data_IF_395781707088
#
_entry.id   IF_395781707088
#
_cell.length_a   1.000
_cell.length_b   1.000
_cell.length_c   1.000
_cell.angle_alpha   90.00
_cell.angle_beta   90.00
_cell.angle_gamma   90.00
#
_symmetry.space_group_name_H-M   'P 1'
#
loop_
_entity.id
_entity.type
_entity.pdbx_description
1 polymer ?
#
# COMPACT_ATOMS: atom_id res chain seq x y z
N UNK A 1 -12.70 -7.78 19.97
CA UNK A 1 -12.93 -7.84 18.35
C UNK A 1 -12.37 -7.01 17.87
N UNK A 2 -11.12 -6.25 16.88
CA UNK A 2 -11.07 -5.17 16.47
C UNK A 2 -12.03 -4.70 15.08
N UNK A 3 -11.93 -5.88 14.14
CA UNK A 3 -12.59 -6.06 12.66
C UNK A 3 -14.53 -6.21 12.99
N UNK A 4 -14.81 -6.41 14.54
CA UNK A 4 -15.98 -6.41 14.52
C UNK A 4 -16.45 -7.47 14.14
N UNK A 5 -17.84 -7.55 12.97
CA UNK A 5 -18.43 -8.49 11.59
C UNK A 5 -17.92 -8.20 10.69
N UNK A 6 -16.92 -7.34 10.56
CA UNK A 6 -16.67 -7.33 8.98
C UNK A 6 -15.78 -8.23 8.40
N UNK A 7 -16.39 -8.83 7.40
CA UNK A 7 -15.67 -10.10 6.61
C UNK A 7 -14.14 -10.37 6.77
N UNK A 8 -13.59 -10.91 6.92
CA UNK A 8 -12.08 -11.25 6.31
C UNK A 8 -11.48 -12.24 5.44
N UNK A 9 -10.95 -12.08 4.83
CA UNK A 9 -10.91 -13.25 3.43
C UNK A 9 -9.32 -13.50 3.93
N UNK A 10 -8.04 -12.76 3.67
CA UNK A 10 -6.57 -13.41 3.99
C UNK A 10 -6.10 -11.84 5.13
N UNK A 11 -4.86 -12.66 5.13
CA UNK A 11 -4.50 -11.63 5.60
C UNK A 11 -2.63 -11.30 4.63
N UNK A 12 -2.19 -10.16 4.63
CA UNK A 12 -1.38 -9.83 3.87
C UNK A 12 -0.55 -9.30 4.82
N UNK A 13 0.97 -9.82 4.64
CA UNK A 13 2.18 -9.31 5.28
C UNK A 13 3.16 -8.15 4.81
N UNK A 14 3.26 -7.06 4.51
CA UNK A 14 4.49 -6.44 3.71
C UNK A 14 5.36 -6.18 4.48
N UNK A 15 6.67 -6.89 4.28
CA UNK A 15 7.67 -6.90 4.53
C UNK A 15 8.98 -5.85 4.20
N UNK A 16 9.47 -5.59 4.82
CA UNK A 16 10.78 -4.70 4.92
C UNK A 16 11.93 -6.14 4.45
N UNK A 17 12.95 -5.80 3.78
CA UNK A 17 14.14 -6.76 3.39
C UNK A 17 14.74 -7.71 4.88
N UNK A 18 15.03 -6.92 5.41
CA UNK A 18 15.54 -7.46 6.69
C UNK A 18 15.01 -8.33 7.69
N UNK A 19 13.53 -7.58 7.37
CA UNK A 19 12.77 -8.27 8.29
C UNK A 19 12.25 -10.33 7.69
N UNK A 20 12.24 -9.43 6.19
CA UNK A 20 12.01 -11.02 5.70
C UNK A 20 13.16 -11.60 5.36
N UNK A 21 14.31 -11.55 5.39
CA UNK A 21 15.20 -12.18 5.24
C UNK A 21 15.54 -13.43 6.82
N UNK A 22 15.06 -12.20 7.52
CA UNK A 22 15.41 -12.89 9.39
C UNK A 22 14.51 -14.16 9.58
N UNK A 23 12.79 -13.64 9.17
CA UNK A 23 11.91 -14.30 9.24
C UNK A 23 12.36 -15.61 8.02
N UNK A 24 12.65 -15.73 6.84
CA UNK A 24 13.30 -16.65 6.09
C UNK A 24 14.69 -17.47 6.97
N UNK A 25 15.33 -16.96 8.07
CA UNK A 25 16.24 -17.40 8.54
C UNK A 25 16.01 -18.87 9.45
N UNK A 26 14.96 -18.78 9.96
CA UNK A 26 13.51 -19.42 10.96
C UNK A 26 14.14 -21.21 10.07
N UNK A 27 14.90 -22.22 10.70
CA UNK A 27 14.94 -23.82 9.70
C UNK A 27 13.50 -24.29 9.37
N UNK A 28 12.28 -23.80 10.31
CA UNK A 28 10.75 -24.49 9.48
C UNK A 28 10.06 -23.49 8.45
N UNK A 29 10.41 -22.37 8.32
CA UNK A 29 10.13 -21.49 7.34
C UNK A 29 10.69 -21.53 6.05
N UNK A 30 12.29 -21.60 6.23
CA UNK A 30 13.08 -22.20 5.25
C UNK A 30 12.68 -23.18 4.51
N UNK A 31 12.39 -24.32 5.16
CA UNK A 31 12.40 -25.93 4.62
C UNK A 31 10.56 -25.44 3.74
N UNK A 32 9.64 -24.36 4.42
CA UNK A 32 8.72 -24.58 3.90
C UNK A 32 8.17 -23.39 2.41
N UNK A 33 9.37 -22.05 2.48
CA UNK A 33 9.61 -21.58 1.46
C UNK A 33 10.24 -22.30 0.37
N UNK A 34 11.15 -22.91 0.59
CA UNK A 34 11.90 -23.79 -0.71
C UNK A 34 10.76 -25.07 -1.41
N UNK A 35 10.09 -25.51 -0.31
CA UNK A 35 8.62 -26.25 -0.81
C UNK A 35 7.86 -25.36 -1.30
N UNK A 36 7.84 -24.00 -1.70
CA UNK A 36 7.00 -23.27 -1.98
C UNK A 36 7.05 -22.53 -3.15
N UNK A 37 8.55 -22.67 -3.30
CA UNK A 37 9.43 -21.91 -4.70
C UNK A 37 9.15 -23.06 -5.75
N UNK A 38 9.59 -24.44 -5.69
CA UNK A 38 9.73 -25.61 -6.46
C UNK A 38 8.50 -25.53 -6.66
N UNK A 39 7.11 -25.01 -6.05
CA UNK A 39 5.52 -25.10 -6.62
C UNK A 39 5.04 -24.37 -7.71
N UNK A 40 6.42 -23.08 -7.12
CA UNK A 40 6.03 -21.42 -8.07
C UNK A 40 6.24 -21.65 -9.68
N UNK A 41 7.36 -22.19 -9.46
CA UNK A 41 7.78 -23.14 -10.88
C UNK A 41 6.92 -23.37 -11.41
N UNK A 42 5.82 -24.38 -11.15
CA UNK A 42 4.68 -24.94 -11.62
C UNK A 42 3.72 -23.96 -11.92
N UNK A 43 3.46 -23.20 -11.43
CA UNK A 43 2.37 -22.36 -11.66
C UNK A 43 2.53 -21.17 -12.48
N UNK A 44 3.77 -20.32 -12.50
CA UNK A 44 3.71 -19.48 -13.59
C UNK A 44 3.46 -17.78 -13.14
N UNK A 45 3.10 -17.61 -11.97
CA UNK A 45 3.14 -16.36 -11.23
C UNK A 45 4.01 -16.21 -9.60
N UNK A 46 5.20 -15.22 -9.94
CA UNK A 46 6.04 -15.18 -9.18
C UNK A 46 5.48 -14.11 -8.15
N UNK A 47 4.35 -13.36 -8.50
CA UNK A 47 3.92 -12.50 -7.71
C UNK A 47 3.09 -12.74 -6.32
N UNK A 48 3.11 -13.44 -5.99
CA UNK A 48 1.93 -14.09 -4.98
C UNK A 48 1.90 -14.36 -3.38
N UNK A 49 3.14 -13.91 -3.37
CA UNK A 49 3.71 -14.49 -2.02
C UNK A 49 3.64 -15.38 -1.40
N UNK A 50 4.50 -15.42 -0.51
CA UNK A 50 4.51 -16.92 0.34
C UNK A 50 3.27 -17.30 1.41
N UNK A 51 2.66 -17.96 1.23
CA UNK A 51 1.92 -18.51 1.94
C UNK A 51 1.73 -19.50 3.20
N UNK A 52 2.01 -18.52 4.62
CA UNK A 52 2.49 -19.51 5.86
C UNK A 52 1.68 -18.98 7.02
N UNK A 53 1.50 -20.10 7.91
CA UNK A 53 0.60 -19.84 8.86
C UNK A 53 -0.87 -19.00 8.80
N UNK A 54 -1.40 -19.23 7.25
CA UNK A 54 -2.84 -18.71 7.03
C UNK A 54 -2.34 -16.67 6.47
N UNK A 55 -1.11 -16.62 6.77
CA UNK A 55 -1.10 -15.36 5.96
C UNK A 55 -0.11 -15.24 4.71
N UNK A 56 -0.38 -14.78 3.87
CA UNK A 56 1.02 -14.58 2.92
C UNK A 56 1.47 -13.38 2.95
N UNK A 57 3.03 -14.18 2.83
CA UNK A 57 4.10 -12.92 3.60
C UNK A 57 4.73 -12.55 2.22
N UNK A 58 4.83 -11.16 2.05
CA UNK A 58 5.46 -10.52 0.59
C UNK A 58 6.47 -9.51 1.16
N UNK A 59 7.55 -9.89 0.42
CA UNK A 59 8.53 -8.61 0.69
C UNK A 59 8.18 -7.26 -0.15
N UNK A 60 8.24 -6.32 -0.02
CA UNK A 60 7.58 -5.33 0.00
C UNK A 60 8.43 -3.72 -0.62
N UNK A 61 9.17 -3.54 -1.49
CA UNK A 61 10.23 -2.98 -2.32
C UNK A 61 10.15 -1.62 -2.60
N UNK A 62 8.49 -1.17 -2.25
CA UNK A 62 8.21 -0.30 -2.69
C UNK A 62 8.60 1.71 -1.70
N UNK A 63 9.36 2.71 -2.75
CA UNK A 63 9.62 3.54 -2.11
C UNK A 63 9.53 4.71 -3.01
N UNK A 64 9.28 5.86 -2.74
CA UNK A 64 8.89 7.23 -3.07
C UNK A 64 10.09 8.32 -2.94
N UNK A 65 10.93 8.83 -4.04
CA UNK A 65 11.90 9.51 -3.08
C UNK A 65 13.13 8.18 -2.55
N UNK A 66 13.17 7.94 -2.96
CA UNK A 66 14.77 6.99 -2.40
C UNK A 66 14.03 6.40 -0.74
N UNK A 67 13.00 7.41 -0.19
CA UNK A 67 12.45 6.85 0.95
C UNK A 67 11.49 5.27 0.57
N UNK A 68 11.62 4.28 1.75
CA UNK A 68 10.55 3.24 1.52
C UNK A 68 9.94 3.16 2.31
N UNK A 69 8.26 2.82 1.80
CA UNK A 69 6.67 2.70 2.35
C UNK A 69 7.18 1.63 3.85
N UNK A 70 8.02 0.63 3.40
CA UNK A 70 8.08 -0.32 4.94
C UNK A 70 9.36 -0.08 5.14
N UNK A 71 9.88 0.21 5.95
CA UNK A 71 11.03 -0.27 6.91
C UNK A 71 11.95 -1.37 6.81
N UNK A 72 13.16 -1.10 7.17
CA UNK A 72 13.50 -2.79 6.26
C UNK A 72 13.52 -3.68 7.62
N UNK A 73 13.90 -3.38 9.13
CA UNK A 73 13.25 -4.10 9.92
C UNK A 73 11.33 -4.17 10.49
N UNK A 74 11.23 -3.66 9.55
CA UNK A 74 9.32 -3.43 10.00
C UNK A 74 8.69 -4.29 8.90
N UNK A 75 7.51 -5.08 9.61
CA UNK A 75 6.68 -5.81 8.30
C UNK A 75 5.16 -5.25 8.96
N UNK A 76 3.82 -4.77 7.88
CA UNK A 76 3.12 -4.58 8.54
C UNK A 76 1.96 -6.09 8.07
N UNK A 77 0.89 -6.03 8.90
CA UNK A 77 0.00 -7.00 8.71
C UNK A 77 -1.39 -6.70 8.57
N UNK A 78 -2.13 -6.79 7.40
CA UNK A 78 -3.02 -5.97 6.76
C UNK A 78 -4.24 -7.19 6.50
N UNK A 79 -5.20 -6.86 6.86
CA UNK A 79 -6.61 -7.68 6.69
C UNK A 79 -6.98 -7.81 5.06
N UNK A 80 -7.45 -8.59 4.34
CA UNK A 80 -7.63 -8.34 2.84
C UNK A 80 -9.36 -8.88 2.85
N UNK A 81 -10.24 -7.84 2.44
CA UNK A 81 -11.31 -7.80 1.90
C UNK A 81 -12.55 -7.53 3.15
N UNK A 82 -11.14 -6.53 4.16
CA UNK A 82 -12.11 -5.73 4.35
C UNK A 82 -12.64 -4.37 3.73
N UNK A 83 -13.84 -4.26 3.76
CA UNK A 83 -15.02 -3.09 3.04
C UNK A 83 -14.77 -1.80 4.04
N UNK A 84 -13.85 -0.65 3.58
CA UNK A 84 -13.59 0.76 3.74
C UNK A 84 -12.47 0.53 4.91
N UNK A 85 -11.39 -0.22 4.23
CA UNK A 85 -10.59 -0.30 5.55
C UNK A 85 -9.50 0.71 5.23
N UNK A 86 -9.68 1.23 4.03
CA UNK A 86 -8.65 2.29 3.34
C UNK A 86 -9.42 3.17 2.33
N UNK A 87 -9.48 4.16 2.84
CA UNK A 87 -10.65 5.71 2.07
C UNK A 87 -9.20 6.74 1.61
N UNK A 88 -9.68 6.75 0.42
CA UNK A 88 -8.58 7.97 -0.10
C UNK A 88 -9.92 9.19 -0.78
N UNK A 89 -9.53 10.10 0.41
CA UNK A 89 -10.86 11.55 0.09
C UNK A 89 -9.86 12.12 -0.91
N UNK A 90 -10.87 13.16 -1.59
CA UNK A 90 -9.70 14.22 -2.67
C UNK A 90 -10.75 15.76 -1.66
N UNK A 91 -9.68 16.75 -1.65
CA UNK A 91 -10.11 18.07 -1.62
C UNK A 91 -10.18 18.64 -2.45
N UNK A 92 -11.14 19.78 -2.72
CA UNK A 92 -11.25 20.42 -4.23
C UNK A 92 -10.05 21.40 -4.18
N UNK A 93 -10.02 22.21 -5.52
CA UNK A 93 -8.06 22.73 -5.66
C UNK A 93 -8.37 24.01 -4.71
N UNK A 94 -6.75 24.69 -4.93
CA UNK A 94 -7.20 26.42 -4.52
C UNK A 94 -7.27 27.26 -5.99
N UNK A 95 -8.69 26.60 -6.29
CA UNK A 95 -9.15 27.57 -7.67
C UNK A 95 -10.40 28.45 -7.50
N UNK A 96 -10.69 29.70 -7.14
CA UNK A 96 -11.55 30.55 -6.94
C UNK A 96 -12.99 29.95 -7.16
N UNK A 97 -13.22 29.03 -8.45
CA UNK A 97 -14.34 28.22 -8.94
C UNK A 97 -14.83 26.77 -8.02
N UNK A 98 -13.76 26.14 -7.37
CA UNK A 98 -13.48 25.49 -6.72
C UNK A 98 -14.07 25.67 -4.89
N UNK A 99 -14.18 26.77 -4.66
CA UNK A 99 -14.69 27.08 -3.31
C UNK A 99 -16.27 26.41 -3.44
N UNK A 100 -16.53 25.66 -1.81
CA UNK A 100 -17.40 25.07 -1.19
C UNK A 100 -17.73 23.63 -2.66
N UNK A 101 -17.07 23.39 -3.24
CA UNK A 101 -17.27 22.13 -4.14
C UNK A 101 -17.10 20.65 -3.81
N UNK A 102 -17.08 19.48 -3.65
CA UNK A 102 -16.92 18.31 -3.31
C UNK A 102 -15.33 18.28 -4.32
N UNK A 103 -14.45 17.79 -3.20
CA UNK A 103 -13.23 17.28 -3.91
C UNK A 103 -13.24 16.47 -5.36
N UNK A 104 -12.48 17.01 -6.22
CA UNK A 104 -12.05 15.74 -7.18
C UNK A 104 -10.93 15.24 -7.55
N UNK A 105 -10.49 14.01 -7.97
CA UNK A 105 -9.36 13.41 -7.99
C UNK A 105 -8.03 14.42 -8.91
N UNK A 106 -8.37 14.96 -9.86
CA UNK A 106 -7.62 15.86 -10.33
C UNK A 106 -8.72 17.18 -11.11
N UNK A 107 -7.83 18.21 -11.00
CA UNK A 107 -8.08 19.84 -11.22
C UNK A 107 -7.12 20.04 -12.95
N UNK A 108 -7.71 20.14 -13.97
CA UNK A 108 -6.60 21.11 -14.54
C UNK A 108 -7.18 22.68 -14.94
N UNK A 109 -6.35 23.00 -14.65
CA UNK A 109 -6.76 24.88 -14.97
C UNK A 109 -5.49 25.36 -16.23
N UNK A 110 -5.98 26.12 -17.35
CA UNK A 110 -5.41 26.47 -18.11
C UNK A 110 -5.29 28.34 -18.41
N UNK A 111 -4.11 28.71 -18.66
CA UNK A 111 -4.33 30.07 -18.50
C UNK A 111 -3.59 30.57 -19.37
N UNK A 112 -3.81 31.87 -20.72
CA UNK A 112 -2.75 32.28 -21.87
C UNK A 112 -2.07 33.60 -20.61
N UNK A 113 -0.26 32.91 -21.55
CA UNK A 113 1.17 33.60 -21.04
C UNK A 113 0.95 35.12 -21.18
N UNK A 114 1.29 35.63 -20.63
CA UNK A 114 1.24 37.30 -21.00
C UNK A 114 1.85 37.52 -22.22
N UNK A 115 1.05 38.33 -23.31
CA UNK A 115 1.50 38.63 -24.51
C UNK A 115 1.09 37.69 -25.57
N UNK A 116 0.36 36.46 -25.31
CA UNK A 116 -0.07 35.21 -25.72
C UNK A 116 1.05 34.44 -26.38
N UNK A 117 1.95 34.31 -25.20
CA UNK A 117 3.39 33.77 -25.79
C UNK A 117 3.15 32.49 -25.31
N UNK A 118 2.36 31.62 -25.17
CA UNK A 118 1.84 30.35 -25.12
C UNK A 118 0.73 29.79 -23.80
N UNK A 119 0.66 28.98 -23.09
CA UNK A 119 -0.66 28.49 -22.55
C UNK A 119 0.53 28.18 -21.48
N UNK A 120 -0.23 28.15 -19.85
CA UNK A 120 0.65 27.61 -18.49
C UNK A 120 -0.55 26.91 -18.61
N UNK A 121 -0.54 25.74 -18.03
CA UNK A 121 -1.09 24.41 -17.34
C UNK A 121 -0.78 23.85 -16.30
N UNK A 122 -2.04 24.34 -15.40
CA UNK A 122 -1.53 23.63 -14.27
C UNK A 122 -2.21 22.71 -13.71
N UNK A 123 -1.92 21.36 -13.11
CA UNK A 123 -2.58 19.92 -12.88
C UNK A 123 -2.66 20.04 -11.67
N UNK A 124 -3.69 19.86 -10.68
CA UNK A 124 -3.55 19.81 -9.13
C UNK A 124 -4.75 18.13 -8.63
N UNK A 125 -3.98 17.59 -7.88
CA UNK A 125 -4.42 16.65 -6.94
C UNK A 125 -4.52 16.81 -5.17
N UNK A 126 -5.47 16.87 -4.68
CA UNK A 126 -5.14 16.95 -3.31
C UNK A 126 -5.90 15.62 -2.36
N UNK A 127 -5.24 14.68 -2.80
CA UNK A 127 -5.50 12.91 -2.58
C UNK A 127 -5.24 13.20 -0.40
N UNK A 128 -6.55 12.58 0.15
CA UNK A 128 -6.00 12.26 1.57
C UNK A 128 -6.40 10.67 1.89
N UNK A 129 -5.52 9.88 2.14
CA UNK A 129 -5.28 8.29 2.39
C UNK A 129 -5.58 8.37 3.68
N UNK A 130 -7.22 7.69 4.07
CA UNK A 130 -7.17 7.76 5.69
C UNK A 130 -7.12 6.12 6.16
N UNK A 131 -7.20 5.02 7.09
CA UNK A 131 -7.55 3.99 7.59
C UNK A 131 -8.42 4.30 8.24
N UNK A 132 -9.70 3.63 8.54
CA UNK A 132 -10.78 3.47 8.97
C UNK A 132 -10.64 2.99 10.31
N UNK A 133 -9.65 1.91 10.20
CA UNK A 133 -10.01 1.13 11.37
C UNK A 133 -7.81 0.45 11.45
N UNK A 134 -7.71 1.92 12.08
CA UNK A 134 -6.02 1.50 12.48
C UNK A 134 -5.33 0.56 13.14
N UNK A 135 -6.06 0.05 14.00
CA UNK A 135 -6.43 -0.97 15.23
C UNK A 135 -6.17 -2.76 14.78
N UNK A 136 -6.81 -2.28 13.00
CA UNK A 136 -6.89 -3.67 12.20
C UNK A 136 -5.42 -3.75 11.90
N UNK A 137 -4.37 -2.70 11.46
CA UNK A 137 -3.39 -2.80 11.19
C UNK A 137 -2.21 -3.18 12.17
N UNK A 138 -1.36 -4.05 11.87
CA UNK A 138 -0.03 -5.02 12.94
C UNK A 138 0.95 -4.41 12.43
N UNK A 139 1.59 -3.64 12.79
CA UNK A 139 3.23 -3.03 13.04
C UNK A 139 4.04 -4.59 13.59
N UNK A 140 4.50 -4.99 13.05
CA UNK A 140 5.61 -6.11 13.57
C UNK A 140 7.25 -5.03 13.42
N UNK A 141 7.90 -5.33 13.86
CA UNK A 141 9.11 -5.10 13.79
C UNK A 141 10.56 -6.01 14.98
N UNK A 142 11.88 -6.62 13.92
CA UNK A 142 11.96 -7.20 14.30
C UNK A 142 13.60 -6.51 15.05
N UNK A 143 13.82 -7.18 16.65
CA UNK A 143 13.91 -7.16 17.60
C UNK A 143 15.91 -7.62 17.41
#
# INVERSE_FOLDING_TARGET
NVLGAAPVRSFRAFCGDAFFDDFLGHPELKAAYERWLDNEMLRNDPRGGFQFGGVIWENYRGSVGGVPFVGADDAYLVPEGVPDLFVCNFAPADYMETVNTPGLPFYVKTAPKHMDTGVDIQVQSNPLAVCTRPRAVIKLTRT
#
